data_IF_605174595534
#
_entry.id   IF_605174595534
#
_cell.length_a   1.000
_cell.length_b   1.000
_cell.length_c   1.000
_cell.angle_alpha   90.00
_cell.angle_beta   90.00
_cell.angle_gamma   90.00
#
_symmetry.space_group_name_H-M   'P 1'
#
loop_
_entity.id
_entity.type
_entity.pdbx_description
1 polymer ?
#
# COMPACT_ATOMS: atom_id res chain seq x y z
N UNK A 1 -60.09 -28.68 -11.28
CA UNK A 1 -58.61 -28.87 -11.58
C UNK A 1 -58.35 -27.15 -12.23
N UNK A 2 -58.19 -26.22 -10.72
CA UNK A 2 -57.81 -25.16 -11.12
C UNK A 2 -56.05 -24.82 -10.88
N UNK A 3 -55.87 -23.95 -12.00
CA UNK A 3 -53.63 -24.14 -11.87
C UNK A 3 -53.85 -22.77 -10.44
N UNK A 4 -53.27 -23.01 -10.23
CA UNK A 4 -52.67 -22.28 -9.14
C UNK A 4 -51.54 -21.78 -10.09
N UNK A 5 -51.57 -20.09 -10.43
CA UNK A 5 -50.27 -19.29 -10.98
C UNK A 5 -49.63 -18.73 -9.78
N UNK A 6 -48.73 -19.43 -9.83
CA UNK A 6 -46.95 -18.81 -9.45
C UNK A 6 -47.10 -17.59 -10.15
N UNK A 7 -47.37 -16.41 -9.47
CA UNK A 7 -46.58 -15.36 -10.07
C UNK A 7 -45.45 -15.54 -9.87
N UNK A 8 -44.69 -15.87 -11.28
CA UNK A 8 -43.15 -15.67 -10.59
C UNK A 8 -42.75 -14.20 -10.50
N UNK A 9 -42.01 -14.25 -9.44
CA UNK A 9 -41.57 -13.03 -8.61
C UNK A 9 -40.57 -12.32 -9.75
N UNK A 10 -40.38 -11.62 -10.26
CA UNK A 10 -39.58 -10.72 -11.45
C UNK A 10 -38.36 -10.88 -10.73
N UNK A 11 -36.71 -11.03 -11.19
CA UNK A 11 -35.65 -10.54 -10.63
C UNK A 11 -35.58 -9.90 -9.93
N UNK A 12 -35.02 -9.22 -8.86
CA UNK A 12 -34.78 -8.26 -7.82
C UNK A 12 -33.53 -7.38 -9.34
N UNK A 13 -33.90 -5.97 -9.13
CA UNK A 13 -33.61 -4.67 -10.21
C UNK A 13 -32.38 -4.34 -8.89
N UNK A 14 -31.24 -4.05 -9.63
CA UNK A 14 -30.30 -2.90 -8.69
C UNK A 14 -30.92 -2.06 -7.45
N UNK A 15 -32.17 -1.63 -8.71
CA UNK A 15 -33.11 -0.12 -7.67
C UNK A 15 -33.31 -1.07 -6.29
N UNK A 16 -33.95 -1.89 -6.00
CA UNK A 16 -34.88 -2.67 -5.33
C UNK A 16 -33.79 -2.89 -3.77
N UNK A 17 -32.54 -2.76 -4.39
CA UNK A 17 -31.56 -2.91 -3.26
C UNK A 17 -31.30 -1.74 -2.28
N UNK A 18 -31.73 -0.26 -2.48
CA UNK A 18 -31.35 1.28 -2.19
C UNK A 18 -29.85 1.60 -2.49
N UNK A 19 -29.32 2.84 -2.33
CA UNK A 19 -28.35 3.37 -2.82
C UNK A 19 -27.35 2.43 -1.70
N UNK A 20 -25.95 2.09 -2.33
CA UNK A 20 -24.93 1.86 -1.80
C UNK A 20 -24.40 2.50 -0.72
N UNK A 21 -24.34 2.10 0.60
CA UNK A 21 -23.78 2.56 1.85
C UNK A 21 -22.25 2.68 1.98
N UNK A 22 -21.70 3.58 2.26
CA UNK A 22 -19.89 3.61 2.39
C UNK A 22 -19.59 3.14 3.86
N UNK A 23 -19.08 2.07 4.12
CA UNK A 23 -19.34 1.03 5.46
C UNK A 23 -17.44 1.61 6.12
N UNK A 24 -16.91 2.20 5.29
CA UNK A 24 -15.51 2.72 5.84
C UNK A 24 -15.65 3.99 6.82
N UNK A 25 -14.48 4.09 7.72
CA UNK A 25 -14.82 5.41 8.47
C UNK A 25 -14.85 6.64 7.22
N UNK A 26 -15.18 7.60 7.45
CA UNK A 26 -15.17 8.97 6.77
C UNK A 26 -14.01 10.02 7.41
N UNK A 27 -12.88 10.31 6.43
CA UNK A 27 -11.79 10.88 6.85
C UNK A 27 -11.68 12.03 6.27
N UNK A 28 -11.65 13.22 6.79
CA UNK A 28 -11.78 14.17 6.37
C UNK A 28 -10.93 14.79 4.81
N UNK A 29 -11.23 15.47 3.96
CA UNK A 29 -10.52 15.64 2.67
C UNK A 29 -9.44 16.73 2.70
N UNK A 30 -8.37 16.31 2.41
CA UNK A 30 -6.73 17.22 2.25
C UNK A 30 -7.42 18.41 2.37
N UNK A 31 -6.59 19.69 2.80
CA UNK A 31 -6.90 21.34 3.06
C UNK A 31 -6.59 21.78 1.62
N UNK A 32 -6.79 22.44 1.29
CA UNK A 32 -6.58 24.18 0.25
C UNK A 32 -5.28 23.92 0.30
N UNK A 33 -4.28 23.86 1.73
CA UNK A 33 -2.89 24.07 1.74
C UNK A 33 -2.96 23.21 2.71
N UNK A 34 -1.48 22.30 2.54
CA UNK A 34 -0.60 21.21 3.58
C UNK A 34 0.04 21.48 3.57
N UNK A 35 0.38 21.50 4.80
CA UNK A 35 1.84 21.52 5.47
C UNK A 35 2.48 20.15 5.93
N UNK A 36 3.49 20.03 5.53
CA UNK A 36 3.96 18.87 6.06
C UNK A 36 5.37 19.14 6.29
N UNK A 37 6.27 17.81 7.12
CA UNK A 37 7.39 17.68 7.60
C UNK A 37 8.18 17.19 6.08
N UNK A 38 9.27 17.62 6.07
CA UNK A 38 9.96 16.74 4.79
C UNK A 38 11.05 16.03 5.91
N UNK A 39 11.15 14.92 5.14
CA UNK A 39 12.88 13.71 5.63
C UNK A 39 13.26 13.51 4.59
N UNK A 40 14.53 13.62 4.67
CA UNK A 40 15.69 13.03 3.65
C UNK A 40 16.19 11.62 3.73
N UNK A 41 15.88 10.77 2.99
CA UNK A 41 16.21 9.60 3.15
C UNK A 41 17.33 9.47 1.92
N UNK A 42 18.76 9.32 2.55
CA UNK A 42 20.42 10.02 2.06
C UNK A 42 20.56 8.42 1.10
N UNK A 43 21.19 9.87 0.09
CA UNK A 43 21.63 8.47 -1.27
C UNK A 43 22.73 7.34 -0.19
N UNK A 44 22.55 6.43 -1.19
CA UNK A 44 23.40 4.71 -0.59
C UNK A 44 22.13 4.20 0.12
N UNK A 45 21.32 4.36 0.73
CA UNK A 45 20.32 3.86 1.86
C UNK A 45 19.44 2.36 1.25
N UNK A 46 19.89 1.30 1.45
CA UNK A 46 19.00 0.19 0.55
C UNK A 46 17.34 0.02 0.93
N UNK A 47 16.92 0.05 0.14
CA UNK A 47 15.50 -0.28 0.34
C UNK A 47 15.10 -2.01 0.08
N UNK A 48 13.83 -2.61 0.53
CA UNK A 48 13.48 -3.33 0.27
C UNK A 48 12.37 -3.55 -0.18
N UNK A 49 11.85 -4.43 -0.95
CA UNK A 49 10.80 -4.64 -2.15
C UNK A 49 10.15 -5.91 -2.47
N UNK A 50 8.80 -6.16 -1.92
CA UNK A 50 8.33 -7.56 -3.02
C UNK A 50 7.24 -7.12 -3.74
N UNK A 51 7.26 -7.70 -5.03
CA UNK A 51 6.49 -7.36 -5.91
C UNK A 51 6.23 -8.39 -7.03
N UNK A 52 5.14 -8.51 -7.58
CA UNK A 52 4.52 -9.71 -8.66
C UNK A 52 5.73 -9.68 -9.16
N UNK A 53 6.26 -11.16 -9.60
CA UNK A 53 7.23 -11.43 -10.72
C UNK A 53 6.64 -11.27 -11.91
N UNK A 54 5.86 -10.83 -12.48
CA UNK A 54 5.64 -10.05 -13.97
C UNK A 54 5.52 -8.71 -14.30
N UNK A 55 6.53 -7.94 -13.18
CA UNK A 55 7.03 -6.79 -13.09
C UNK A 55 8.43 -7.03 -12.63
N UNK A 56 9.31 -6.34 -13.84
CA UNK A 56 10.62 -5.83 -12.92
C UNK A 56 10.80 -5.33 -11.69
N UNK A 57 11.48 -5.69 -10.72
CA UNK A 57 12.02 -5.25 -9.16
C UNK A 57 11.76 -4.00 -8.89
N UNK A 58 13.05 -3.01 -10.28
CA UNK A 58 13.31 -1.93 -10.30
C UNK A 58 12.58 -0.93 -10.92
N UNK A 59 11.07 -1.34 -11.23
CA UNK A 59 10.43 -0.57 -12.46
C UNK A 59 9.26 0.35 -11.56
N UNK A 60 8.91 1.14 -11.47
CA UNK A 60 7.70 2.01 -11.35
C UNK A 60 6.27 1.47 -11.41
N UNK A 61 5.21 0.83 -10.60
CA UNK A 61 4.42 0.46 -11.55
C UNK A 61 3.52 1.71 -12.01
N UNK A 62 3.02 1.90 -13.12
CA UNK A 62 2.50 2.92 -14.11
C UNK A 62 1.16 2.87 -13.33
N UNK A 63 0.71 2.16 -12.71
CA UNK A 63 -0.69 2.62 -12.26
C UNK A 63 -2.11 1.90 -13.03
N UNK A 64 -2.59 2.16 -12.88
CA UNK A 64 -4.07 1.77 -13.85
C UNK A 64 -5.35 2.76 -13.43
N UNK A 65 -6.70 2.89 -14.24
CA UNK A 65 -7.39 3.21 -13.56
C UNK A 65 -8.30 2.60 -13.12
N UNK A 66 -8.53 1.80 -11.58
CA UNK A 66 -9.56 1.06 -11.00
C UNK A 66 -10.78 1.01 -11.35
N UNK A 67 -11.76 -0.44 -11.29
CA UNK A 67 -12.88 -0.28 -11.72
C UNK A 67 -13.68 -0.41 -10.18
N UNK A 68 -14.64 0.08 -10.57
CA UNK A 68 -15.94 0.04 -9.35
C UNK A 68 -15.27 -0.86 -8.20
N UNK A 69 -15.24 -1.97 -7.99
CA UNK A 69 -15.01 -3.14 -7.16
C UNK A 69 -13.53 -3.04 -6.47
N UNK A 70 -12.65 -2.73 -6.81
CA UNK A 70 -11.52 -2.46 -6.76
C UNK A 70 -10.86 -1.26 -6.01
N UNK A 71 -9.99 -1.80 -5.06
CA UNK A 71 -9.70 -0.71 -3.67
C UNK A 71 -8.64 -0.03 -3.93
N UNK A 72 -7.42 -0.68 -5.00
CA UNK A 72 -6.07 0.08 -5.48
C UNK A 72 -5.31 -1.08 -4.07
N UNK A 73 -4.22 0.61 -3.75
CA UNK A 73 -3.18 0.66 -2.98
C UNK A 73 -3.77 2.27 -1.70
N UNK A 74 -3.08 1.84 -1.00
CA UNK A 74 -3.60 3.16 -0.29
C UNK A 74 -2.99 4.61 -0.50
N UNK A 75 -2.10 4.53 -1.01
CA UNK A 75 -1.42 5.94 -2.12
C UNK A 75 -1.68 5.68 -3.09
N UNK A 76 -2.06 4.57 -3.99
CA UNK A 76 -2.15 4.86 -5.41
C UNK A 76 -3.33 4.33 -6.15
N UNK A 77 -3.68 4.24 -7.15
CA UNK A 77 -3.51 5.37 -8.26
C UNK A 77 -3.56 6.52 -7.93
N UNK A 78 -2.48 7.60 -8.43
CA UNK A 78 -3.59 8.96 -7.97
C UNK A 78 -2.75 9.69 -9.19
N UNK A 79 -3.44 10.71 -9.59
CA UNK A 79 -3.08 11.59 -11.16
C UNK A 79 -2.84 13.05 -10.62
N UNK A 80 -2.00 13.50 -11.83
CA UNK A 80 -1.24 14.83 -11.69
C UNK A 80 -3.02 15.82 -11.95
N UNK A 81 -2.49 16.82 -12.28
CA UNK A 81 -2.99 18.12 -12.86
C UNK A 81 -3.74 17.80 -14.04
N UNK A 82 -2.96 17.11 -14.78
CA UNK A 82 -3.56 16.66 -16.23
C UNK A 82 -4.59 15.57 -16.60
N UNK A 83 -4.58 14.56 -15.18
CA UNK A 83 -5.26 13.69 -15.09
C UNK A 83 -4.30 12.30 -15.38
N UNK A 84 -3.17 12.45 -15.95
CA UNK A 84 -2.32 11.13 -15.94
C UNK A 84 -1.94 10.63 -14.66
N UNK A 85 -1.69 9.39 -14.74
CA UNK A 85 -1.40 8.45 -13.61
C UNK A 85 -0.03 8.77 -13.74
N UNK A 86 0.53 8.80 -11.76
CA UNK A 86 1.34 8.75 -11.39
C UNK A 86 2.34 7.60 -11.52
N UNK A 87 2.90 7.21 -11.88
CA UNK A 87 3.86 5.67 -11.45
C UNK A 87 4.18 6.04 -10.26
N UNK A 88 4.18 4.37 -8.87
CA UNK A 88 4.35 4.72 -8.00
C UNK A 88 5.46 3.28 -7.43
N UNK A 89 6.40 3.48 -6.71
CA UNK A 89 6.89 2.13 -5.65
C UNK A 89 6.97 2.19 -4.63
N UNK A 90 6.38 0.89 -4.07
CA UNK A 90 6.18 0.81 -2.72
C UNK A 90 7.41 0.18 -2.46
N UNK A 91 8.18 0.53 -0.90
CA UNK A 91 9.51 0.34 -0.74
C UNK A 91 9.94 0.58 1.02
N UNK A 92 10.78 -0.61 1.35
CA UNK A 92 10.81 -0.50 3.25
C UNK A 92 12.24 -0.78 3.16
N UNK A 93 12.31 -0.16 4.61
CA UNK A 93 13.89 -0.18 5.17
C UNK A 93 14.56 -1.71 5.52
N UNK A 94 13.71 -2.35 5.53
CA UNK A 94 14.24 -3.67 5.89
C UNK A 94 13.33 -4.67 5.24
N UNK A 95 13.70 -6.28 5.36
CA UNK A 95 13.58 -7.07 4.69
C UNK A 95 11.89 -7.79 5.28
N UNK A 96 12.12 -7.98 6.59
CA UNK A 96 10.72 -7.79 7.42
C UNK A 96 9.65 -6.74 7.29
N UNK A 97 9.97 -5.43 7.29
CA UNK A 97 9.11 -4.48 7.43
C UNK A 97 8.47 -4.67 5.50
N UNK A 98 9.17 -4.76 4.50
CA UNK A 98 8.75 -5.15 2.63
C UNK A 98 8.19 -6.24 3.44
N UNK A 99 8.25 -7.35 4.00
CA UNK A 99 7.33 -8.60 3.81
C UNK A 99 5.94 -8.20 5.11
N UNK A 100 5.83 -7.27 5.90
CA UNK A 100 4.62 -6.96 6.94
C UNK A 100 4.17 -6.13 5.87
N UNK A 101 4.66 -5.15 5.27
CA UNK A 101 3.64 -4.51 3.83
C UNK A 101 2.98 -4.95 2.79
N UNK A 102 3.91 -5.94 2.64
CA UNK A 102 3.09 -7.01 1.61
C UNK A 102 2.51 -8.24 1.72
N UNK A 103 2.78 -9.36 2.60
CA UNK A 103 2.28 -10.48 3.35
C UNK A 103 1.29 -10.40 3.84
N UNK A 104 1.44 -9.33 4.74
CA UNK A 104 0.90 -9.57 6.31
C UNK A 104 0.20 -8.14 6.15
N UNK A 105 0.07 -7.05 5.66
CA UNK A 105 -0.95 -5.96 5.64
C UNK A 105 -2.24 -6.02 6.32
N UNK A 106 -2.88 -7.01 5.54
CA UNK A 106 -4.22 -7.10 5.71
C UNK A 106 -4.67 -8.33 6.77
N UNK A 107 -3.44 -8.35 7.73
CA UNK A 107 -4.29 -9.56 9.08
C UNK A 107 -4.59 -8.74 9.84
N UNK A 108 -5.89 -8.83 10.75
CA UNK A 108 -6.21 -8.24 11.47
C UNK A 108 -6.11 -9.05 12.99
N UNK A 109 -6.26 -8.09 14.07
CA UNK A 109 -5.73 -8.91 15.36
C UNK A 109 -7.33 -9.56 15.85
N UNK A 110 -7.18 -10.85 16.20
CA UNK A 110 -8.55 -11.48 15.97
C UNK A 110 -8.49 -11.80 17.81
N UNK A 111 -6.89 -11.71 18.16
CA UNK A 111 -6.53 -12.44 19.62
C UNK A 111 -6.63 -14.26 19.20
N UNK A 112 -6.82 -14.82 18.46
CA UNK A 112 -7.09 -16.34 17.97
C UNK A 112 -5.73 -16.31 17.28
N UNK A 113 -5.54 -17.63 17.50
CA UNK A 113 -4.70 -18.17 16.37
C UNK A 113 -5.53 -18.87 14.92
N UNK A 114 -4.79 -17.89 14.06
CA UNK A 114 -6.20 -18.26 12.48
C UNK A 114 -4.71 -18.86 11.69
N UNK A 115 -5.12 -19.43 11.01
CA UNK A 115 -4.36 -19.59 9.73
C UNK A 115 -4.34 -18.79 8.50
N UNK A 116 -3.26 -18.79 7.79
CA UNK A 116 -2.80 -17.59 7.07
C UNK A 116 -2.19 -18.50 5.57
N UNK A 117 -3.14 -18.79 4.68
CA UNK A 117 -2.85 -18.67 3.28
C UNK A 117 -1.40 -18.12 2.49
N UNK A 118 -0.70 -18.97 2.17
CA UNK A 118 0.49 -18.31 1.18
C UNK A 118 0.74 -18.48 0.08
N UNK A 119 -0.58 -19.30 -1.16
CA UNK A 119 -0.90 -19.67 -2.12
C UNK A 119 -0.90 -18.05 -3.13
N UNK A 120 -1.44 -17.13 -2.25
CA UNK A 120 -1.21 -15.63 -3.03
C UNK A 120 0.03 -14.96 -3.31
N UNK A 121 0.70 -15.43 -2.51
CA UNK A 121 2.04 -15.13 -3.02
C UNK A 121 3.15 -15.70 -3.41
N UNK A 122 2.96 -16.71 -4.24
CA UNK A 122 3.91 -17.53 -4.41
C UNK A 122 4.51 -17.31 -5.50
N UNK A 123 3.52 -16.20 -6.56
CA UNK A 123 4.36 -15.42 -7.80
C UNK A 123 5.22 -14.20 -7.01
N UNK A 124 4.76 -14.07 -5.60
CA UNK A 124 5.87 -12.50 -5.21
C UNK A 124 7.61 -13.22 -5.34
N UNK A 125 7.71 -12.10 -6.00
CA UNK A 125 9.76 -11.95 -5.62
C UNK A 125 10.10 -10.63 -4.45
N UNK A 126 11.25 -10.82 -4.28
CA UNK A 126 12.06 -9.62 -3.25
C UNK A 126 12.79 -9.24 -4.24
N UNK A 127 13.59 -7.87 -4.00
CA UNK A 127 14.26 -7.56 -4.53
C UNK A 127 14.85 -6.27 -3.43
N UNK A 128 16.59 -5.84 -3.41
CA UNK A 128 17.02 -4.86 -2.71
C UNK A 128 17.49 -3.69 -4.08
N UNK A 129 17.05 -2.42 -3.93
CA UNK A 129 17.38 -1.39 -4.03
C UNK A 129 18.49 0.07 -3.52
N UNK A 130 18.88 0.57 -4.27
CA UNK A 130 20.01 1.39 -3.32
C UNK A 130 19.50 2.71 -4.35
N UNK A 131 19.44 4.03 -3.27
CA UNK A 131 19.26 4.95 -3.71
C UNK A 131 20.47 5.61 -4.02
N UNK A 132 20.44 6.38 -5.48
CA UNK A 132 21.26 6.92 -6.46
C UNK A 132 21.61 8.34 -5.76
N UNK A 133 20.75 9.23 -5.43
CA UNK A 133 20.61 10.74 -4.73
C UNK A 133 19.42 10.56 -3.21
N UNK A 134 20.11 11.18 -2.66
CA UNK A 134 18.97 11.86 -1.65
C UNK A 134 17.38 11.93 -2.07
N UNK A 135 16.34 11.64 -1.18
CA UNK A 135 15.05 11.65 -1.53
C UNK A 135 14.74 12.35 -0.42
N UNK A 136 13.66 13.53 -1.09
CA UNK A 136 12.93 14.29 -0.08
C UNK A 136 11.58 13.61 -0.05
N UNK A 137 10.87 13.12 1.40
CA UNK A 137 9.81 12.40 1.74
C UNK A 137 9.16 13.36 2.90
N UNK A 138 7.72 13.15 2.35
CA UNK A 138 6.56 13.06 3.69
C UNK A 138 6.74 12.41 4.73
N UNK A 139 6.92 13.29 5.99
CA UNK A 139 6.93 11.85 7.02
C UNK A 139 5.48 12.33 7.52
N UNK A 140 5.03 10.89 7.80
CA UNK A 140 3.59 10.39 8.44
C UNK A 140 3.68 9.90 9.94
N UNK A 141 4.49 10.48 10.65
CA UNK A 141 4.84 10.33 11.94
C UNK A 141 3.16 10.87 12.43
N UNK A 142 3.31 10.52 13.64
CA UNK A 142 1.56 11.03 14.69
C UNK A 142 1.90 12.28 14.76
N UNK A 143 3.11 12.86 14.77
CA UNK A 143 3.22 14.45 15.37
C UNK A 143 2.65 15.10 14.35
N UNK A 144 3.49 14.77 12.78
CA UNK A 144 3.56 15.04 11.46
C UNK A 144 2.27 14.84 10.80
N UNK A 145 1.51 14.13 11.24
CA UNK A 145 0.05 13.79 10.29
C UNK A 145 -0.66 14.69 11.32
N UNK A 146 -0.57 14.76 12.62
CA UNK A 146 -1.11 16.09 13.18
C UNK A 146 -0.88 17.61 12.63
N UNK A 147 0.27 17.96 12.50
CA UNK A 147 0.67 19.21 11.55
C UNK A 147 0.32 19.22 10.09
N UNK A 148 0.04 18.41 9.58
CA UNK A 148 -1.04 18.45 8.42
C UNK A 148 -2.27 18.36 8.35
N UNK A 149 -2.67 18.07 9.63
CA UNK A 149 -4.35 18.15 9.35
C UNK A 149 -4.93 16.98 9.28
N UNK A 150 -4.47 15.52 9.72
CA UNK A 150 -5.26 14.54 9.41
C UNK A 150 -4.66 13.43 10.92
N UNK A 151 -5.39 12.58 11.40
CA UNK A 151 -4.92 11.74 12.61
C UNK A 151 -3.97 10.34 11.66
N UNK A 152 -2.80 9.94 12.41
CA UNK A 152 -1.99 8.98 11.79
C UNK A 152 -3.08 7.65 11.70
N UNK A 153 -3.81 7.21 12.80
CA UNK A 153 -4.54 6.28 12.33
C UNK A 153 -5.80 6.23 11.49
N UNK A 154 -5.80 7.71 10.61
CA UNK A 154 -7.14 7.76 9.61
C UNK A 154 -5.58 7.30 8.31
N UNK A 155 -4.44 7.99 7.92
CA UNK A 155 -4.17 7.84 7.31
C UNK A 155 -3.12 6.61 7.07
N UNK A 156 -2.36 6.61 8.29
CA UNK A 156 -1.85 5.22 7.79
C UNK A 156 -2.52 3.47 8.18
N UNK A 157 -3.35 4.18 9.53
CA UNK A 157 -4.02 3.15 9.90
C UNK A 157 -5.40 2.40 9.36
N UNK A 158 -5.48 3.32 8.18
CA UNK A 158 -6.83 2.94 7.13
C UNK A 158 -6.82 1.16 6.27
N UNK A 159 -8.07 0.65 6.43
CA UNK A 159 -8.08 -0.34 5.85
C UNK A 159 -8.32 0.20 4.14
N UNK A 160 -8.87 -0.77 3.47
CA UNK A 160 -9.10 -1.02 1.90
C UNK A 160 -9.83 0.16 1.11
N UNK A 161 -11.42 -0.12 2.39
CA UNK A 161 -12.67 0.33 2.56
C UNK A 161 -11.88 2.18 1.93
N UNK A 162 -10.76 2.47 3.15
CA UNK A 162 -11.08 4.02 3.23
C UNK A 162 -9.63 4.30 2.00
N UNK A 163 -8.86 3.67 1.27
CA UNK A 163 -7.62 3.70 0.32
C UNK A 163 -8.31 5.09 -0.75
N UNK A 164 -9.88 5.16 -0.99
CA UNK A 164 -10.20 6.26 -1.95
C UNK A 164 -9.78 7.58 -1.42
N UNK A 165 -10.18 7.79 0.51
CA UNK A 165 -9.73 8.94 0.53
C UNK A 165 -7.81 9.16 0.93
N UNK A 166 -7.49 7.87 1.12
CA UNK A 166 -5.61 7.93 1.61
C UNK A 166 -5.13 8.31 0.30
N UNK A 167 -5.70 7.92 -1.01
CA UNK A 167 -4.94 8.72 -2.10
C UNK A 167 -5.57 9.73 -2.22
N UNK A 168 -6.34 10.59 -2.12
CA UNK A 168 -6.58 11.87 -2.45
C UNK A 168 -5.89 12.60 -1.41
N UNK A 169 -5.10 12.18 -0.22
CA UNK A 169 -4.00 13.08 0.43
C UNK A 169 -2.95 12.97 0.06
N UNK A 170 -2.61 11.54 -0.73
CA UNK A 170 -1.49 11.62 -1.45
C UNK A 170 -1.03 12.03 -2.49
N UNK A 171 -2.31 12.37 -3.41
CA UNK A 171 -2.62 13.29 -4.78
C UNK A 171 -2.38 14.74 -4.33
N UNK A 172 -2.91 14.98 -3.06
CA UNK A 172 -2.76 16.60 -2.60
C UNK A 172 -1.40 16.71 -2.11
N UNK A 173 -0.69 15.67 -1.83
CA UNK A 173 0.56 15.84 -1.30
C UNK A 173 1.62 16.15 -2.70
N UNK A 174 1.38 14.94 -3.30
CA UNK A 174 2.39 15.22 -4.87
C UNK A 174 1.77 16.48 -5.38
N UNK A 175 0.70 17.16 -5.92
CA UNK A 175 -0.04 18.18 -6.09
C UNK A 175 0.82 19.42 -5.88
N UNK A 176 0.60 19.41 -4.41
CA UNK A 176 1.19 20.82 -3.82
C UNK A 176 2.25 21.12 -3.51
N UNK A 177 3.09 20.09 -3.38
CA UNK A 177 4.98 19.77 -3.01
C UNK A 177 5.80 18.87 -4.24
N UNK A 178 5.86 19.85 -4.97
CA UNK A 178 6.73 19.81 -6.43
C UNK A 178 8.27 18.80 -5.99
N UNK A 179 8.96 19.34 -4.48
CA UNK A 179 10.06 19.19 -4.22
C UNK A 179 9.92 17.83 -2.90
N UNK A 180 8.62 16.95 -3.40
CA UNK A 180 8.73 15.91 -2.67
C UNK A 180 8.96 14.73 -3.81
N UNK A 181 9.99 13.66 -3.25
CA UNK A 181 9.70 12.35 -4.28
C UNK A 181 8.67 11.68 -3.14
N UNK A 182 8.09 11.83 -2.50
CA UNK A 182 6.98 10.58 -1.56
C UNK A 182 6.62 10.67 -0.57
N UNK A 183 6.32 9.52 0.21
CA UNK A 183 5.54 9.57 1.53
C UNK A 183 6.20 8.43 2.24
N UNK A 184 6.38 8.78 3.61
CA UNK A 184 7.21 7.55 4.50
C UNK A 184 6.68 7.73 5.73
N UNK A 185 6.01 6.19 6.35
CA UNK A 185 5.40 6.12 7.52
C UNK A 185 6.23 5.17 8.41
N UNK A 186 6.09 4.71 9.13
CA UNK A 186 6.51 3.80 10.42
C UNK A 186 5.80 3.17 10.47
N UNK A 187 5.92 1.70 10.79
CA UNK A 187 5.11 0.46 11.07
C UNK A 187 4.31 0.84 12.50
N UNK A 188 3.24 0.32 12.82
CA UNK A 188 2.57 0.69 14.02
C UNK A 188 2.97 0.08 15.27
N UNK A 189 3.99 -1.22 14.92
CA UNK A 189 4.12 -1.93 16.05
C UNK A 189 5.57 -1.81 16.06
N UNK A 190 6.36 -1.28 14.85
CA UNK A 190 8.44 -1.02 15.54
C UNK A 190 8.40 0.28 14.41
N UNK A 191 8.73 1.17 15.50
CA UNK A 191 9.80 2.52 15.16
C UNK A 191 10.71 2.44 14.66
N UNK A 192 11.34 1.01 14.16
CA UNK A 192 12.78 1.06 13.79
C UNK A 192 12.74 0.81 12.47
N UNK A 193 11.59 0.59 11.75
CA UNK A 193 11.08 -0.09 10.41
C UNK A 193 9.72 0.87 9.81
N UNK A 194 10.52 1.90 8.64
CA UNK A 194 9.58 2.51 7.87
C UNK A 194 9.00 1.53 6.74
N UNK A 195 7.56 1.88 5.89
CA UNK A 195 7.72 1.54 4.58
C UNK A 195 7.44 3.27 4.08
N UNK A 196 7.29 3.04 2.52
CA UNK A 196 7.58 4.45 1.73
C UNK A 196 6.95 4.01 0.40
N UNK A 197 6.02 4.99 -0.20
CA UNK A 197 5.73 5.50 -1.50
C UNK A 197 6.61 5.97 -2.03
N UNK A 198 7.27 6.22 -3.15
CA UNK A 198 8.18 7.03 -4.27
C UNK A 198 6.83 7.39 -5.02
N UNK A 199 7.10 8.73 -5.55
CA UNK A 199 6.34 9.30 -6.74
C UNK A 199 7.60 8.93 -8.36
N UNK A 200 7.17 8.29 -9.23
CA UNK A 200 7.64 7.92 -10.18
C UNK A 200 7.86 9.21 -11.12
N UNK A 201 8.46 9.16 -12.63
CA UNK A 201 8.26 9.97 -13.44
C UNK A 201 8.82 10.94 -13.49
N UNK A 202 8.48 12.09 -12.99
CA UNK A 202 8.38 13.57 -12.62
C UNK A 202 9.35 14.14 -11.29
N UNK A 203 9.16 12.99 -10.83
CA UNK A 203 9.62 13.19 -9.59
C UNK A 203 11.32 11.59 -9.20
N UNK A 204 10.78 10.73 -9.33
CA UNK A 204 12.26 9.78 -9.24
C UNK A 204 12.08 9.23 -10.47
N UNK A 205 13.01 8.80 -11.64
CA UNK A 205 13.41 7.91 -12.32
C UNK A 205 14.08 6.59 -11.97
N UNK A 206 13.53 5.79 -12.81
CA UNK A 206 14.18 3.91 -12.73
C UNK A 206 16.06 4.46 -12.38
N UNK A 207 16.35 5.06 -13.02
CA UNK A 207 18.07 5.25 -12.86
C UNK A 207 18.21 5.68 -11.80
N UNK A 208 17.72 6.43 -11.56
CA UNK A 208 18.18 6.83 -9.82
C UNK A 208 18.20 5.70 -8.73
N UNK A 209 17.57 4.51 -9.09
CA UNK A 209 17.85 3.36 -8.41
C UNK A 209 18.33 2.18 -8.71
N UNK A 210 19.59 1.68 -8.17
CA UNK A 210 20.29 0.89 -8.57
C UNK A 210 19.91 -0.66 -7.81
N UNK A 211 20.18 -1.84 -8.16
CA UNK A 211 19.96 -3.14 -8.07
C UNK A 211 21.36 -3.29 -6.84
N UNK A 212 20.72 -3.33 -5.40
CA UNK A 212 21.87 -3.96 -4.35
C UNK A 212 22.00 -5.10 -4.32
N UNK A 213 20.70 -5.57 -4.47
CA UNK A 213 20.59 -7.10 -4.52
C UNK A 213 19.49 -7.94 -5.44
N UNK A 214 19.77 -8.80 -6.34
CA UNK A 214 18.69 -9.10 -7.68
C UNK A 214 17.92 -9.50 -6.85
N UNK A 215 16.42 -9.84 -8.24
CA UNK A 215 15.36 -10.42 -7.72
C UNK A 215 15.40 -11.53 -7.33
N UNK A 216 14.78 -12.30 -6.11
CA UNK A 216 14.58 -13.48 -5.79
C UNK A 216 12.98 -14.25 -5.46
N UNK A 217 12.83 -15.56 -5.18
CA UNK A 217 11.38 -15.88 -5.01
C UNK A 217 11.69 -15.35 -3.85
N UNK A 218 10.17 -14.54 -3.24
CA UNK A 218 10.03 -14.69 -1.98
C UNK A 218 9.76 -15.99 -0.92
N UNK A 219 9.14 -16.83 -1.28
CA UNK A 219 8.75 -18.01 -0.69
C UNK A 219 9.94 -19.07 -0.35
N UNK A 220 10.49 -19.37 -1.85
CA UNK A 220 11.72 -20.45 -1.78
C UNK A 220 13.31 -19.73 -1.07
N UNK A 221 13.54 -18.30 -0.94
CA UNK A 221 14.71 -17.83 -0.47
C UNK A 221 14.48 -18.23 1.00
N UNK A 222 15.09 -19.72 1.42
CA UNK A 222 15.39 -19.86 2.93
C UNK A 222 15.42 -18.57 3.92
N UNK A 223 16.12 -17.46 3.77
CA UNK A 223 16.57 -16.37 4.91
C UNK A 223 15.32 -15.64 4.88
N UNK A 224 14.33 -15.72 3.50
CA UNK A 224 13.14 -14.49 3.71
C UNK A 224 11.98 -15.85 4.23
N UNK A 225 11.96 -16.99 4.15
CA UNK A 225 10.80 -17.83 4.55
C UNK A 225 11.33 -17.82 6.20
N UNK A 226 11.90 -17.71 6.71
CA UNK A 226 12.43 -17.77 7.65
C UNK A 226 11.91 -16.76 8.78
N UNK A 227 11.90 -15.24 7.55
CA UNK A 227 11.56 -13.77 8.04
C UNK A 227 9.81 -14.38 8.29
N UNK A 228 9.24 -14.82 7.50
CA UNK A 228 7.93 -14.76 6.87
C UNK A 228 7.36 -16.06 8.49
N UNK A 229 7.91 -16.81 8.44
CA UNK A 229 7.87 -17.75 9.56
C UNK A 229 7.85 -17.19 10.48
N UNK A 230 8.63 -16.74 11.55
CA UNK A 230 8.96 -15.80 12.96
C UNK A 230 8.34 -15.10 12.95
N UNK A 231 7.64 -13.84 12.03
CA UNK A 231 6.36 -12.59 11.91
C UNK A 231 5.06 -13.70 11.81
N UNK A 232 5.21 -14.56 11.08
CA UNK A 232 3.71 -15.04 11.44
C UNK A 232 2.88 -15.83 13.06
N UNK A 233 4.42 -16.22 13.63
CA UNK A 233 4.62 -16.53 15.03
C UNK A 233 4.41 -15.57 15.73
N UNK A 234 4.83 -14.24 15.75
CA UNK A 234 4.60 -13.71 16.65
C UNK A 234 3.01 -13.04 15.96
N UNK A 235 2.53 -12.81 15.37
CA UNK A 235 1.44 -12.52 15.07
C UNK A 235 0.41 -13.54 15.65
N UNK A 236 0.81 -15.19 15.95
CA UNK A 236 -0.39 -15.75 16.26
C UNK A 236 -0.88 -16.64 14.83
N UNK A 237 -0.38 -16.62 13.65
CA UNK A 237 -1.10 -17.17 12.17
C UNK A 237 -0.05 -18.52 12.48
N UNK A 238 -0.83 -19.28 11.96
CA UNK A 238 -0.30 -20.96 10.93
C UNK A 238 -0.49 -20.47 9.91
N UNK A 239 0.70 -20.78 8.82
CA UNK A 239 0.85 -20.75 7.67
C UNK A 239 0.60 -21.66 7.28
N UNK A 240 -0.20 -22.01 5.95
CA UNK A 240 -0.94 -23.05 4.97
C UNK A 240 -0.78 -23.06 3.51
N UNK A 241 -0.60 -23.59 3.04
CA UNK A 241 -0.37 -23.88 1.38
C UNK A 241 -1.14 -24.41 0.75
N UNK A 242 -2.49 -24.97 1.66
CA UNK A 242 -3.25 -25.94 1.52
C UNK A 242 -4.87 -24.96 0.42
#
# INVERSE_FOLDING_TARGET
MEQNKVKQKGEPKKEDFGSPVFLGRKIAAPGKTLRVRIEVIPKGTVLHRCHDAQYPGDSFNPGRVLLPNEYGARFSPIRDAALDLIPTMYLASSCEAAIAESVFHDVVATGKTEFFDLRPFTKMHYIQLKLERDLNVVSCRAQDCIYMGIDRDELIGSTQLEYSQTRAWSQAIYQQHHNVDGMKWYSKRDDDHFALVLFGGQRVMNSELSIAEPSSRLLSHKTIGQIIQKTAERLGLILTEE
#
